data_IF_877134210797
#
_entry.id   IF_877134210797
#
_cell.length_a   1.000
_cell.length_b   1.000
_cell.length_c   1.000
_cell.angle_alpha   90.00
_cell.angle_beta   90.00
_cell.angle_gamma   90.00
#
_symmetry.space_group_name_H-M   'P 1'
#
loop_
_entity.id
_entity.type
_entity.pdbx_description
1 polymer ?
#
# COMPACT_ATOMS: atom_id res chain seq x y z
N UNK A 1 -12.93 -3.32 -12.13
CA UNK A 1 -13.28 -4.04 -11.14
C UNK A 1 -11.90 -5.17 -11.06
N UNK A 2 -11.01 -4.64 -10.28
CA UNK A 2 -9.82 -5.59 -10.45
C UNK A 2 -10.29 -6.94 -9.67
N UNK A 3 -9.52 -8.21 -10.46
CA UNK A 3 -9.96 -9.27 -9.57
C UNK A 3 -8.71 -9.34 -8.41
N UNK A 4 -9.17 -10.33 -7.53
CA UNK A 4 -8.66 -10.57 -5.82
C UNK A 4 -6.99 -10.59 -6.40
N UNK A 5 -6.63 -11.73 -6.97
CA UNK A 5 -5.69 -11.87 -7.34
C UNK A 5 -4.79 -10.88 -8.50
N UNK A 6 -5.18 -9.93 -9.01
CA UNK A 6 -4.54 -8.31 -9.49
C UNK A 6 -4.49 -7.91 -8.49
N UNK A 7 -5.30 -7.37 -7.29
CA UNK A 7 -5.35 -6.47 -5.87
C UNK A 7 -4.13 -7.31 -5.35
N UNK A 8 -4.08 -8.29 -4.96
CA UNK A 8 -2.64 -9.60 -4.69
C UNK A 8 -1.39 -8.62 -5.01
N UNK A 9 -1.44 -8.99 -6.47
CA UNK A 9 -0.18 -9.10 -6.73
C UNK A 9 0.36 -7.57 -6.83
N UNK A 10 -0.40 -6.49 -6.96
CA UNK A 10 -0.14 -5.17 -6.43
C UNK A 10 -0.01 -4.57 -5.38
N UNK A 11 -0.42 -5.53 -4.37
CA UNK A 11 -0.13 -5.47 -3.08
C UNK A 11 1.10 -5.89 -2.86
N UNK A 12 1.59 -6.83 -3.25
CA UNK A 12 2.74 -7.94 -3.39
C UNK A 12 4.04 -7.05 -3.79
N UNK A 13 3.75 -6.20 -4.72
CA UNK A 13 4.47 -5.31 -5.72
C UNK A 13 5.22 -3.97 -4.66
N UNK A 14 3.90 -3.70 -3.97
CA UNK A 14 4.50 -2.65 -3.20
C UNK A 14 4.95 -3.18 -2.28
N UNK A 15 4.83 -4.23 -1.57
CA UNK A 15 5.53 -4.76 -0.42
C UNK A 15 7.04 -4.96 -0.72
N UNK A 16 7.36 -5.18 -1.69
CA UNK A 16 8.55 -5.83 -2.50
C UNK A 16 9.26 -4.35 -2.44
N UNK A 17 8.73 -3.26 -3.06
CA UNK A 17 9.40 -2.07 -3.10
C UNK A 17 9.58 -1.34 -1.87
N UNK A 18 9.12 -1.23 -0.61
CA UNK A 18 8.94 -0.72 0.66
C UNK A 18 10.24 -0.48 0.90
N UNK A 19 11.38 -1.89 1.00
CA UNK A 19 12.68 -2.11 1.34
C UNK A 19 13.70 -0.70 0.45
N UNK A 20 13.55 -1.44 -0.53
CA UNK A 20 14.16 -0.51 -1.49
C UNK A 20 14.01 1.41 -1.06
N UNK A 21 12.58 1.56 -0.68
CA UNK A 21 12.02 3.01 -0.64
C UNK A 21 12.45 3.37 0.97
N UNK A 22 12.53 2.70 1.53
CA UNK A 22 12.65 2.82 3.30
C UNK A 22 14.52 3.13 3.33
N UNK A 23 14.98 2.05 2.56
CA UNK A 23 16.52 2.52 2.84
C UNK A 23 16.95 3.81 1.99
N UNK A 24 16.12 4.06 1.00
CA UNK A 24 16.70 5.62 -0.32
C UNK A 24 15.88 6.67 0.35
N UNK A 25 15.34 6.24 1.30
CA UNK A 25 14.01 7.69 1.86
C UNK A 25 14.92 8.76 2.67
N UNK A 26 15.19 9.65 1.75
CA UNK A 26 15.73 11.00 2.32
C UNK A 26 15.33 11.61 3.00
N UNK A 27 13.65 11.71 2.23
CA UNK A 27 12.65 12.77 2.78
C UNK A 27 11.51 11.99 2.57
N UNK A 28 10.46 11.48 4.59
CA UNK A 28 9.56 10.72 3.63
C UNK A 28 8.07 11.71 3.34
N UNK A 29 8.43 12.81 3.16
CA UNK A 29 7.13 13.60 2.86
C UNK A 29 7.09 14.00 1.56
N UNK A 30 7.84 13.23 0.58
CA UNK A 30 7.92 13.87 -0.89
C UNK A 30 7.14 12.19 -1.72
N UNK A 31 7.59 11.26 -0.25
CA UNK A 31 7.66 9.81 -0.90
C UNK A 31 5.62 8.97 -0.54
N UNK A 32 5.53 9.56 0.58
CA UNK A 32 4.49 9.03 0.89
C UNK A 32 2.88 9.64 0.29
N UNK A 33 3.17 10.88 -0.42
CA UNK A 33 2.06 11.21 -1.06
C UNK A 33 2.00 10.54 -2.31
N UNK A 34 2.61 10.01 -3.00
CA UNK A 34 2.89 8.69 -4.19
C UNK A 34 2.19 7.63 -4.01
N UNK A 35 2.93 6.86 -2.58
CA UNK A 35 2.53 5.82 -1.90
C UNK A 35 1.64 5.75 -1.78
N UNK A 36 0.72 6.45 -0.70
CA UNK A 36 -0.62 7.35 -0.48
C UNK A 36 -1.60 6.98 -1.67
N UNK A 37 -1.14 7.61 -2.94
CA UNK A 37 -1.93 7.64 -4.22
C UNK A 37 -2.04 6.22 -4.60
N UNK A 38 -1.30 5.59 -4.56
CA UNK A 38 -1.23 4.40 -5.45
C UNK A 38 -2.37 3.01 -4.59
N UNK A 39 -1.83 3.22 -3.45
CA UNK A 39 -2.98 2.71 -2.16
C UNK A 39 -4.43 2.59 -2.63
N UNK A 40 -4.67 4.43 -2.89
CA UNK A 40 -6.14 4.79 -2.96
C UNK A 40 -6.60 4.20 -4.30
N UNK A 41 -5.79 4.10 -5.44
CA UNK A 41 -5.88 3.84 -6.47
C UNK A 41 -6.04 2.46 -6.81
N UNK A 42 -5.50 1.80 -6.06
CA UNK A 42 -5.35 -0.11 -5.42
C UNK A 42 -6.76 0.08 -4.55
N UNK A 43 -6.83 0.68 -3.93
CA UNK A 43 -8.08 0.23 -3.23
C UNK A 43 -9.44 0.87 -3.84
N UNK A 44 -9.49 1.37 -4.43
CA UNK A 44 -10.65 2.03 -5.71
C UNK A 44 -10.98 0.97 -6.62
N UNK A 45 -9.68 0.30 -7.27
CA UNK A 45 -9.92 -0.62 -8.36
C UNK A 45 -10.70 -1.67 -7.63
N UNK A 46 -10.33 -1.95 -6.54
CA UNK A 46 -10.74 -3.57 -5.47
C UNK A 46 -12.16 -3.81 -5.80
N UNK A 47 -12.20 -5.12 -5.61
CA UNK A 47 -14.14 -5.25 -5.49
C UNK A 47 -13.85 -5.08 -4.00
N UNK A 48 -15.45 -4.23 -3.87
CA UNK A 48 -15.92 -3.94 -2.23
C UNK A 48 -16.00 -4.96 -1.61
N UNK A 49 -15.83 -6.20 -1.75
CA UNK A 49 -15.65 -7.21 -0.83
C UNK A 49 -14.23 -7.40 -0.60
N UNK A 50 -13.01 -7.45 -1.46
CA UNK A 50 -11.88 -7.61 -1.31
C UNK A 50 -11.60 -5.96 -0.55
N UNK A 51 -12.07 -4.86 -0.67
CA UNK A 51 -11.30 -3.68 -0.61
C UNK A 51 -10.78 -4.02 1.04
N UNK A 52 -11.67 -4.16 1.65
CA UNK A 52 -11.15 -4.78 3.69
C UNK A 52 -10.10 -5.79 3.65
N UNK A 53 -10.19 -6.57 3.08
CA UNK A 53 -8.99 -6.96 2.88
C UNK A 53 -7.18 -6.95 2.34
N UNK A 54 -7.16 -6.17 1.26
CA UNK A 54 -6.36 -5.18 0.68
C UNK A 54 -5.85 -4.11 1.69
N UNK A 55 -7.23 -3.95 2.25
CA UNK A 55 -6.46 -2.60 3.22
C UNK A 55 -5.87 -3.38 4.66
N UNK A 56 -6.24 -4.38 4.99
CA UNK A 56 -5.68 -5.25 6.56
C UNK A 56 -4.27 -5.52 5.68
N UNK A 57 -4.31 -5.82 4.49
CA UNK A 57 -3.07 -6.25 3.86
C UNK A 57 -1.94 -5.34 3.61
N UNK A 58 -2.40 -4.06 3.56
CA UNK A 58 -1.21 -2.74 3.46
C UNK A 58 -0.86 -2.35 4.91
N UNK A 59 -1.90 -2.40 5.85
CA UNK A 59 -2.36 -1.86 7.42
C UNK A 59 -0.82 -2.88 7.76
N UNK A 60 -1.00 -4.31 7.63
CA UNK A 60 -0.08 -5.40 8.28
C UNK A 60 1.81 -4.69 8.01
N UNK A 61 1.50 -4.64 5.97
CA UNK A 61 2.61 -4.37 5.23
C UNK A 61 2.92 -3.45 6.12
N UNK A 62 2.68 -2.10 6.29
CA UNK A 62 3.24 -0.85 6.73
C UNK A 62 3.66 -1.65 8.38
N UNK A 63 3.22 -2.03 9.07
CA UNK A 63 3.58 -2.74 10.31
C UNK A 63 4.70 -2.97 10.82
N UNK A 64 5.06 -4.24 9.65
CA UNK A 64 5.96 -5.13 9.26
C UNK A 64 7.43 -4.16 9.33
N UNK A 65 7.07 -2.85 8.36
CA UNK A 65 8.39 -1.90 8.32
C UNK A 65 8.24 -0.95 9.26
N UNK A 66 7.86 -0.96 10.54
CA UNK A 66 7.67 0.27 11.30
C UNK A 66 7.17 1.38 10.78
N UNK A 67 6.21 1.02 9.93
CA UNK A 67 6.16 2.77 9.28
C UNK A 67 4.49 2.68 9.87
N UNK A 68 4.19 4.54 10.11
CA UNK A 68 2.66 4.28 10.44
C UNK A 68 1.90 4.55 9.67
N UNK A 69 0.73 3.79 10.12
CA UNK A 69 -0.57 3.26 9.20
C UNK A 69 -1.57 4.64 8.81
N UNK A 70 -1.09 5.76 9.26
CA UNK A 70 -2.21 6.79 9.37
C UNK A 70 -1.48 7.77 8.09
N UNK A 71 -0.35 7.12 7.59
CA UNK A 71 -0.22 7.24 6.20
C UNK A 71 -0.75 6.51 5.09
N UNK A 72 -1.78 5.65 5.57
CA UNK A 72 -2.77 5.30 4.24
C UNK A 72 -3.98 6.34 4.40
N UNK A 73 -4.34 6.25 3.21
CA UNK A 73 -5.47 6.93 2.83
C UNK A 73 -6.53 5.93 3.69
N UNK A 74 -7.64 7.85 4.42
CA UNK A 74 -8.99 6.92 5.08
C UNK A 74 -9.94 6.62 4.36
#
# INVERSE_FOLDING_TARGET
MNTRAQTQAALAHMAAMLPEWTAHLRHPAEFWPQFSALAKELLDAADPGDRAQARQALVAMLAEHAIDTRLLPH
#
